data_IF_655899501622
#
_entry.id   IF_655899501622
#
_cell.length_a   1.000
_cell.length_b   1.000
_cell.length_c   1.000
_cell.angle_alpha   90.00
_cell.angle_beta   90.00
_cell.angle_gamma   90.00
#
_symmetry.space_group_name_H-M   'P 1'
#
loop_
_entity.id
_entity.type
_entity.pdbx_description
1 polymer ?
#
# COMPACT_ATOMS: atom_id res chain seq x y z
N UNK A 1 1.72 24.07 -20.61
CA UNK A 1 2.55 23.27 -20.67
C UNK A 1 3.30 22.95 -19.39
N UNK A 2 2.52 21.48 -18.56
CA UNK A 2 2.37 21.43 -17.37
C UNK A 2 4.13 20.75 -17.30
N UNK A 3 4.93 21.45 -16.25
CA UNK A 3 5.90 20.83 -16.17
C UNK A 3 6.03 19.65 -15.57
N UNK A 4 6.08 18.04 -15.90
CA UNK A 4 6.24 17.11 -14.96
C UNK A 4 7.93 17.03 -14.86
N UNK A 5 7.29 16.99 -13.34
CA UNK A 5 8.81 17.44 -12.24
C UNK A 5 9.04 15.78 -12.30
N UNK A 6 9.85 15.21 -12.67
CA UNK A 6 10.75 13.90 -12.63
C UNK A 6 11.63 13.81 -11.56
N UNK A 7 11.01 13.47 -10.53
CA UNK A 7 12.11 13.57 -9.46
C UNK A 7 12.58 11.91 -8.70
N UNK A 8 13.35 11.61 -10.20
CA UNK A 8 14.39 10.64 -9.79
C UNK A 8 15.70 10.82 -9.32
N UNK A 9 15.22 10.46 -7.55
CA UNK A 9 16.65 10.52 -6.39
C UNK A 9 16.41 9.23 -5.61
N UNK A 10 17.18 8.55 -6.08
CA UNK A 10 17.12 6.73 -5.15
C UNK A 10 17.88 7.52 -3.05
N UNK A 11 16.77 6.90 -2.87
CA UNK A 11 16.33 6.81 -1.31
C UNK A 11 15.76 5.23 -1.30
N UNK A 12 16.20 4.52 -0.56
CA UNK A 12 15.15 3.47 -0.18
C UNK A 12 14.72 3.87 1.13
N UNK A 13 13.69 4.68 1.01
CA UNK A 13 12.83 5.60 2.10
C UNK A 13 11.68 5.09 1.64
N UNK A 14 11.19 4.25 3.04
CA UNK A 14 9.28 4.19 3.24
C UNK A 14 8.19 5.26 2.50
N UNK A 15 8.12 4.91 0.98
CA UNK A 15 6.85 5.61 1.13
C UNK A 15 5.64 5.55 1.87
N UNK A 16 5.41 5.94 2.66
CA UNK A 16 4.15 5.70 3.63
C UNK A 16 2.79 6.15 3.04
N UNK A 17 1.88 5.31 3.52
CA UNK A 17 0.82 5.54 2.60
C UNK A 17 -0.17 7.12 2.82
N UNK A 18 -0.74 7.29 2.40
CA UNK A 18 -1.21 8.99 2.30
C UNK A 18 -2.57 8.61 3.42
N UNK A 19 -2.28 10.00 3.93
CA UNK A 19 -3.23 9.66 5.44
C UNK A 19 -4.85 9.81 5.04
N UNK A 20 -5.39 10.25 6.10
CA UNK A 20 -6.80 10.61 5.72
C UNK A 20 -6.83 12.26 5.37
N UNK A 21 -6.09 12.90 5.69
CA UNK A 21 -6.03 14.35 5.30
C UNK A 21 -5.21 14.39 3.34
N UNK A 22 -4.57 13.74 3.14
CA UNK A 22 -3.63 13.52 2.07
C UNK A 22 -4.74 12.68 0.98
N UNK A 23 -5.38 11.72 1.07
CA UNK A 23 -6.66 10.82 0.46
C UNK A 23 -7.66 11.92 -0.32
N UNK A 24 -8.39 13.01 1.15
CA UNK A 24 -9.12 13.44 0.73
C UNK A 24 -8.66 15.08 -0.06
N UNK A 25 -7.41 15.33 0.16
CA UNK A 25 -6.66 16.50 -0.66
C UNK A 25 -6.48 16.13 -1.97
N UNK A 26 -6.21 14.67 -2.46
CA UNK A 26 -5.55 14.40 -3.63
C UNK A 26 -6.77 13.56 -4.21
N UNK A 27 -7.27 13.22 -3.92
CA UNK A 27 -8.46 12.15 -4.47
C UNK A 27 -10.18 12.90 -3.66
N UNK A 28 -10.19 13.88 -3.91
CA UNK A 28 -11.55 14.24 -3.30
C UNK A 28 -12.74 13.15 -3.98
N UNK A 29 -12.94 13.06 -5.07
CA UNK A 29 -13.64 12.63 -6.47
C UNK A 29 -13.92 11.07 -5.18
N UNK A 30 -12.83 10.53 -5.21
CA UNK A 30 -12.72 8.86 -4.77
C UNK A 30 -12.36 8.96 -3.26
N UNK A 31 -12.04 9.88 -2.80
CA UNK A 31 -11.84 9.86 -0.83
C UNK A 31 -12.62 9.07 -0.07
N UNK A 32 -14.36 9.32 -0.45
CA UNK A 32 -15.28 8.49 0.04
C UNK A 32 -15.30 7.10 0.10
N UNK A 33 -14.85 6.61 -1.31
CA UNK A 33 -14.51 4.92 -1.61
C UNK A 33 -13.52 4.63 -0.87
N UNK A 34 -12.53 5.14 -1.42
CA UNK A 34 -11.43 5.03 -0.93
C UNK A 34 -11.46 4.72 0.96
N UNK A 35 -11.83 5.94 2.13
CA UNK A 35 -12.20 6.14 3.48
C UNK A 35 -13.06 4.99 3.87
N UNK A 36 -14.14 4.22 2.40
CA UNK A 36 -14.76 3.39 3.28
C UNK A 36 -14.91 1.88 3.16
N UNK A 37 -13.04 1.81 2.58
CA UNK A 37 -12.53 0.46 2.03
C UNK A 37 -11.63 0.17 3.70
N UNK A 38 -11.73 -0.84 4.03
CA UNK A 38 -10.88 -1.04 5.08
C UNK A 38 -9.26 -1.47 5.07
N UNK A 39 -9.35 -1.71 3.98
CA UNK A 39 -7.56 -1.61 3.65
C UNK A 39 -7.29 -0.40 3.89
N UNK A 40 -7.24 0.80 2.40
CA UNK A 40 -7.39 2.40 2.81
C UNK A 40 -7.76 2.90 3.82
N UNK A 41 -8.30 2.73 4.77
CA UNK A 41 -8.64 3.46 5.52
C UNK A 41 -7.54 2.93 7.14
N UNK A 42 -7.09 1.73 6.92
CA UNK A 42 -6.43 1.66 7.91
C UNK A 42 -5.25 2.28 7.58
N UNK A 43 -4.27 1.46 6.52
CA UNK A 43 -2.67 2.36 6.08
C UNK A 43 -3.14 3.97 6.08
N UNK A 44 -4.58 4.35 5.79
CA UNK A 44 -4.24 5.98 6.24
C UNK A 44 -4.17 6.69 7.90
N UNK A 45 -4.88 5.61 8.68
CA UNK A 45 -4.71 5.58 10.31
C UNK A 45 -3.54 5.17 10.64
N UNK A 46 -2.96 4.22 10.30
CA UNK A 46 -1.58 3.67 10.85
C UNK A 46 -0.26 4.20 10.30
N UNK A 47 -0.27 4.97 8.92
CA UNK A 47 0.80 5.04 8.50
C UNK A 47 1.54 3.70 7.65
N UNK A 48 1.29 2.51 7.80
CA UNK A 48 1.80 1.63 7.82
C UNK A 48 1.28 0.67 6.52
N UNK A 49 1.63 0.02 5.83
CA UNK A 49 1.68 -0.65 3.98
C UNK A 49 0.95 -1.78 4.51
N UNK A 50 -0.20 -2.09 3.79
CA UNK A 50 -0.97 -3.79 3.90
C UNK A 50 -1.34 -3.73 2.59
N UNK A 51 -0.66 -5.41 1.94
CA UNK A 51 -0.57 -5.92 1.19
C UNK A 51 -2.04 -6.40 0.43
N UNK A 52 -2.66 -6.10 -0.28
CA UNK A 52 -4.02 -5.83 -0.74
C UNK A 52 -3.45 -5.84 -2.58
N UNK A 53 -4.92 -6.31 -3.47
CA UNK A 53 -4.39 -6.29 -4.81
C UNK A 53 -4.75 -4.56 -5.50
N UNK A 54 -4.03 -4.48 -5.83
CA UNK A 54 -3.95 -3.26 -6.11
C UNK A 54 -4.15 -3.50 -7.67
N UNK A 55 -4.97 -1.78 -8.21
CA UNK A 55 -5.29 -2.32 -9.69
C UNK A 55 -4.47 -2.28 -11.01
N UNK A 56 -3.11 -2.22 -10.33
CA UNK A 56 -2.07 -2.27 -11.53
C UNK A 56 -0.97 -2.81 -10.61
N UNK A 57 -0.06 -3.30 -11.83
CA UNK A 57 1.28 -3.98 -11.17
C UNK A 57 2.39 -2.74 -10.64
N UNK A 58 2.35 -1.55 -10.93
CA UNK A 58 3.53 -0.93 -10.70
C UNK A 58 3.11 -0.85 -9.28
N UNK A 59 1.45 -0.17 -9.14
CA UNK A 59 0.99 0.25 -7.37
C UNK A 59 1.31 -1.37 -6.75
N UNK A 60 0.80 -2.68 -6.99
CA UNK A 60 1.77 -3.98 -6.19
C UNK A 60 2.80 -4.13 -6.30
N UNK A 61 3.83 -3.62 -7.12
CA UNK A 61 5.14 -3.59 -6.62
C UNK A 61 5.95 -2.49 -5.57
N UNK A 62 5.20 -1.10 -5.59
CA UNK A 62 5.28 -0.47 -5.07
C UNK A 62 5.00 -0.66 -3.06
N UNK A 63 3.73 -1.00 -3.49
CA UNK A 63 3.62 -1.47 -1.48
C UNK A 63 4.09 -2.75 -1.19
N UNK A 64 4.41 -3.31 -1.76
CA UNK A 64 5.14 -4.71 -1.85
C UNK A 64 6.75 -4.16 -1.55
N UNK A 65 7.46 -3.35 -2.17
CA UNK A 65 8.96 -2.33 -1.81
C UNK A 65 8.49 -1.85 -0.69
N UNK A 66 7.54 -0.76 -0.15
CA UNK A 66 7.16 -0.29 0.56
C UNK A 66 7.24 -0.99 2.12
N UNK A 67 6.45 -1.99 1.78
CA UNK A 67 6.23 -3.35 2.65
C UNK A 67 7.92 -3.69 3.18
N UNK A 68 8.62 -4.19 2.31
CA UNK A 68 9.77 -5.04 2.87
C UNK A 68 10.89 -3.87 3.72
N UNK A 69 10.42 -2.16 3.31
CA UNK A 69 11.27 -1.03 4.04
C UNK A 69 10.62 -0.70 5.48
N UNK A 70 9.26 -1.50 5.60
CA UNK A 70 9.36 -1.58 7.05
C UNK A 70 9.61 -1.64 8.14
N UNK A 71 9.64 -1.22 9.35
CA UNK A 71 10.18 -2.01 10.69
C UNK A 71 10.19 -3.49 11.37
N UNK A 72 10.23 -4.24 11.42
CA UNK A 72 9.68 -5.27 12.09
C UNK A 72 8.60 -5.12 12.82
N UNK A 73 8.31 -4.03 13.85
CA UNK A 73 7.34 -4.25 14.50
C UNK A 73 6.05 -3.61 13.26
N UNK A 74 6.54 -3.18 12.52
CA UNK A 74 5.76 -2.51 11.50
C UNK A 74 5.01 -3.32 10.62
N UNK A 75 5.61 -4.57 10.54
CA UNK A 75 6.02 -5.78 9.52
C UNK A 75 4.73 -6.77 10.35
N UNK A 76 4.81 -6.63 11.57
CA UNK A 76 4.25 -7.50 12.51
C UNK A 76 2.60 -6.74 12.98
N UNK A 77 2.24 -6.29 12.97
CA UNK A 77 1.28 -5.38 13.41
C UNK A 77 0.68 -5.14 11.55
N UNK A 78 1.66 -5.17 10.66
CA UNK A 78 1.04 -5.43 9.34
C UNK A 78 0.05 -6.84 8.80
N UNK A 79 1.38 -7.89 9.05
CA UNK A 79 0.57 -9.42 8.95
C UNK A 79 -0.51 -9.39 9.89
N UNK A 80 -0.32 -9.22 11.14
CA UNK A 80 -1.40 -9.32 11.79
C UNK A 80 -2.97 -8.91 11.24
N UNK A 81 -2.91 -7.91 10.75
CA UNK A 81 -3.99 -7.16 10.15
C UNK A 81 -4.30 -7.29 8.73
N UNK A 82 -3.63 -8.31 8.17
CA UNK A 82 -3.29 -9.15 7.12
C UNK A 82 -4.36 -10.25 7.05
N UNK A 83 -4.03 -10.87 8.02
CA UNK A 83 -4.36 -12.34 8.65
C UNK A 83 -6.21 -12.03 8.80
N UNK A 84 -6.10 -10.90 10.24
CA UNK A 84 -7.46 -10.45 10.30
C UNK A 84 -8.31 -10.33 8.84
N UNK A 85 -8.12 -9.53 7.84
CA UNK A 85 -8.88 -9.20 6.60
C UNK A 85 -9.00 -10.24 5.66
N UNK A 86 -7.72 -10.98 5.50
CA UNK A 86 -7.57 -11.93 4.40
C UNK A 86 -7.31 -13.54 5.06
N UNK A 87 -6.73 -14.15 5.58
CA UNK A 87 -6.62 -15.13 6.16
C UNK A 87 -5.32 -15.33 5.88
N UNK A 88 -4.34 -14.54 5.75
CA UNK A 88 -3.00 -14.32 5.40
C UNK A 88 -2.41 -14.03 5.66
N UNK A 89 -0.70 -13.90 6.21
CA UNK A 89 0.34 -13.17 6.22
C UNK A 89 0.63 -12.28 4.66
N UNK A 90 1.01 -11.28 4.90
CA UNK A 90 1.43 -10.44 3.73
C UNK A 90 2.34 -10.60 2.72
N UNK A 91 3.43 -11.94 2.93
CA UNK A 91 4.32 -12.35 2.28
C UNK A 91 3.55 -13.33 1.39
N UNK A 92 2.43 -14.54 2.12
CA UNK A 92 1.56 -15.06 1.70
C UNK A 92 0.54 -14.59 0.70
N UNK A 93 0.15 -13.23 0.67
CA UNK A 93 -0.83 -12.37 0.15
C UNK A 93 -0.06 -12.42 -1.12
N UNK A 94 0.96 -11.16 -1.03
CA UNK A 94 1.78 -10.94 -1.71
C UNK A 94 1.75 -12.11 -2.67
N UNK A 95 2.68 -13.42 -2.49
CA UNK A 95 2.94 -14.59 -3.89
C UNK A 95 1.40 -14.68 -4.50
N UNK A 96 0.00 -14.63 -3.58
CA UNK A 96 -1.00 -14.60 -4.56
C UNK A 96 -1.34 -13.92 -5.65
N UNK A 97 -1.20 -13.01 -4.93
CA UNK A 97 -1.62 -11.91 -5.93
C UNK A 97 -0.83 -11.85 -7.06
N UNK A 98 0.44 -12.15 -6.88
CA UNK A 98 2.03 -12.20 -8.27
C UNK A 98 1.65 -13.13 -9.09
N UNK A 99 1.11 -14.32 -8.71
CA UNK A 99 0.75 -15.79 -9.08
C UNK A 99 -0.33 -14.86 -10.13
N UNK A 100 -1.27 -14.70 -10.11
CA UNK A 100 -2.59 -14.00 -10.49
C UNK A 100 -2.16 -12.83 -11.45
N UNK A 101 -0.58 -12.50 -11.93
CA UNK A 101 -0.21 -11.53 -12.31
C UNK A 101 0.75 -12.06 -13.73
N UNK A 102 0.88 -13.52 -12.83
CA UNK A 102 2.11 -14.31 -14.44
C UNK A 102 3.35 -14.13 -13.52
N UNK A 103 3.76 -13.36 -12.62
CA UNK A 103 4.60 -13.47 -12.24
C UNK A 103 6.44 -14.00 -11.26
N UNK A 104 5.05 -14.97 -10.80
CA UNK A 104 5.80 -15.91 -9.70
C UNK A 104 5.03 -17.40 -10.09
#
# INVERSE_FOLDING_TARGET
MGNLVYHAKNNAMYQRPHTIKEIKKNYPDKAEELLNDRVHLWRAETGIELIHKEPIIQEQERIWKNWNEMSDEMKRKSDAKSVELFGKDNTSHNEEIMRKWGKV
#
